data_IF_419932589703
#
_entry.id   IF_419932589703
#
_cell.length_a   1.000
_cell.length_b   1.000
_cell.length_c   1.000
_cell.angle_alpha   90.00
_cell.angle_beta   90.00
_cell.angle_gamma   90.00
#
_symmetry.space_group_name_H-M   'P 1'
#
loop_
_entity.id
_entity.type
_entity.pdbx_description
1 polymer ?
#
# COMPACT_ATOMS: atom_id res chain seq x y z
N UNK A 1 -6.27 -14.62 13.71
CA UNK A 1 -7.28 -13.97 14.56
C UNK A 1 -7.67 -12.56 14.19
N UNK A 2 -9.32 -12.01 14.82
CA UNK A 2 -9.60 -11.12 14.13
C UNK A 2 -9.20 -10.15 14.62
N UNK A 3 -8.71 -9.07 14.12
CA UNK A 3 -7.97 -7.42 15.16
C UNK A 3 -9.17 -6.55 15.10
N UNK A 4 -10.24 -6.46 16.24
CA UNK A 4 -11.09 -5.56 16.68
C UNK A 4 -10.28 -4.25 17.09
N UNK A 5 -10.47 -3.24 15.80
CA UNK A 5 -10.03 -1.85 15.87
C UNK A 5 -10.63 -1.19 14.86
N UNK A 6 -10.58 0.27 15.08
CA UNK A 6 -11.34 1.12 13.94
C UNK A 6 -11.02 1.35 12.93
N UNK A 7 -11.02 1.42 11.88
CA UNK A 7 -10.59 1.51 10.50
C UNK A 7 -9.99 3.25 10.59
N UNK A 8 -8.57 3.38 10.60
CA UNK A 8 -7.92 4.18 10.18
C UNK A 8 -8.20 5.19 9.09
N UNK A 9 -8.17 6.34 9.03
CA UNK A 9 -8.20 7.04 7.53
C UNK A 9 -7.10 6.20 6.56
N UNK A 10 -7.33 6.67 4.97
CA UNK A 10 -6.69 6.02 4.13
C UNK A 10 -5.23 7.04 3.94
N UNK A 11 -3.55 6.47 3.21
CA UNK A 11 -2.94 7.20 3.32
C UNK A 11 -3.41 8.66 1.66
N UNK A 12 -3.22 9.49 2.33
CA UNK A 12 -2.83 10.90 1.38
C UNK A 12 -1.97 10.56 0.07
N UNK A 13 -1.56 10.29 -1.01
CA UNK A 13 -0.59 9.91 -2.14
C UNK A 13 -0.21 11.27 -2.68
N UNK A 14 1.36 11.77 -1.97
CA UNK A 14 1.52 12.60 -2.42
C UNK A 14 1.87 13.06 -4.34
N UNK A 15 1.28 14.12 -4.60
CA UNK A 15 1.59 14.35 -6.04
C UNK A 15 2.68 14.50 -6.33
N UNK A 16 3.45 14.10 -7.27
CA UNK A 16 5.03 14.61 -7.45
C UNK A 16 6.16 13.63 -6.70
N UNK A 17 6.12 12.77 -6.29
CA UNK A 17 7.01 11.67 -5.60
C UNK A 17 7.47 11.30 -6.90
N UNK A 18 8.95 11.44 -6.92
CA UNK A 18 9.43 10.79 -8.23
C UNK A 18 9.44 9.64 -7.86
N UNK A 19 8.87 8.71 -8.80
CA UNK A 19 8.61 7.05 -8.74
C UNK A 19 9.82 6.44 -9.02
N UNK A 20 10.98 6.93 -9.96
CA UNK A 20 12.49 6.80 -9.61
C UNK A 20 13.00 6.70 -8.26
N UNK A 21 12.42 7.54 -7.57
CA UNK A 21 12.91 7.16 -6.22
C UNK A 21 13.35 5.78 -5.64
N UNK A 22 12.31 5.28 -6.07
CA UNK A 22 11.86 3.60 -5.57
C UNK A 22 12.61 2.77 -6.45
N UNK A 23 13.50 2.08 -5.80
CA UNK A 23 14.62 1.19 -6.95
C UNK A 23 14.16 0.19 -7.11
N UNK A 24 12.90 -0.30 -7.00
CA UNK A 24 12.26 -1.92 -7.60
C UNK A 24 11.52 -1.71 -8.48
N UNK A 25 10.96 -0.58 -9.05
CA UNK A 25 9.86 -0.18 -10.01
C UNK A 25 10.02 0.96 -10.84
N UNK A 26 9.90 0.48 -12.23
CA UNK A 26 9.66 1.40 -13.37
C UNK A 26 8.40 2.14 -13.40
N UNK A 27 8.14 2.82 -12.48
CA UNK A 27 7.14 3.65 -12.47
C UNK A 27 6.56 4.69 -13.44
N UNK A 28 6.18 4.18 -14.12
CA UNK A 28 5.62 4.90 -15.55
C UNK A 28 4.24 5.56 -15.21
N UNK A 29 3.92 5.89 -14.04
CA UNK A 29 2.34 6.29 -13.23
C UNK A 29 2.49 7.53 -13.90
N UNK A 30 1.50 7.84 -14.23
CA UNK A 30 1.36 9.25 -14.58
C UNK A 30 0.58 9.65 -13.46
N UNK A 31 0.92 10.94 -13.48
CA UNK A 31 0.79 11.78 -12.58
C UNK A 31 -0.97 12.03 -11.83
N UNK A 32 -1.89 11.78 -12.85
CA UNK A 32 -3.33 11.62 -12.86
C UNK A 32 -3.90 10.66 -12.20
N UNK A 33 -3.21 9.37 -12.41
CA UNK A 33 -3.74 7.74 -11.79
C UNK A 33 -3.82 7.93 -10.37
N UNK A 34 -2.94 8.66 -9.98
CA UNK A 34 -2.61 9.41 -8.18
C UNK A 34 -3.70 9.90 -7.60
N UNK A 35 -4.28 10.71 -7.99
CA UNK A 35 -5.45 11.24 -7.76
C UNK A 35 -6.63 10.65 -7.82
N UNK A 36 -6.66 9.52 -8.45
CA UNK A 36 -7.68 8.81 -9.11
C UNK A 36 -7.93 7.61 -8.02
N UNK A 37 -6.48 6.97 -7.46
CA UNK A 37 -5.96 5.92 -6.44
C UNK A 37 -6.80 6.46 -5.39
N UNK A 38 -5.96 8.05 -4.98
CA UNK A 38 -6.44 8.78 -3.77
C UNK A 38 -8.32 8.81 -3.52
N UNK A 39 -8.84 8.89 -4.56
CA UNK A 39 -10.52 9.38 -3.80
C UNK A 39 -10.76 7.94 -4.24
N UNK A 40 -10.57 7.02 -4.88
CA UNK A 40 -10.82 5.45 -4.91
C UNK A 40 -10.78 5.02 -3.49
N UNK A 41 -9.88 5.36 -2.39
CA UNK A 41 -9.32 4.77 -0.79
C UNK A 41 -10.27 5.82 -0.23
N UNK A 42 -10.40 6.57 -0.47
CA UNK A 42 -11.48 7.76 -0.03
C UNK A 42 -13.19 7.11 -0.59
N UNK A 43 -13.74 6.45 -1.25
CA UNK A 43 -14.57 6.08 -1.34
C UNK A 43 -15.01 4.99 -1.14
N UNK A 44 -14.21 4.09 -1.07
CA UNK A 44 -14.50 2.70 0.22
C UNK A 44 -13.10 1.95 0.04
N UNK A 45 -12.17 1.47 -0.67
CA UNK A 45 -11.65 0.67 -0.75
C UNK A 45 -10.76 0.29 0.13
N UNK A 46 -10.24 1.74 0.59
CA UNK A 46 -9.35 1.58 1.97
C UNK A 46 -10.52 0.73 3.33
N UNK A 47 -11.63 1.01 3.30
CA UNK A 47 -12.40 0.41 3.97
C UNK A 47 -12.62 -0.87 4.20
N UNK A 48 -13.07 -1.54 2.77
CA UNK A 48 -13.18 -2.93 2.65
C UNK A 48 -11.82 -3.41 2.38
N UNK A 49 -10.95 -3.21 1.97
CA UNK A 49 -9.67 -3.77 1.90
C UNK A 49 -8.83 -3.95 3.63
N UNK A 50 -9.08 -2.67 4.55
CA UNK A 50 -8.70 -2.66 6.06
C UNK A 50 -9.40 -3.79 6.77
N UNK A 51 -10.74 -3.85 5.98
CA UNK A 51 -11.54 -4.56 6.73
C UNK A 51 -11.21 -5.97 7.05
N UNK A 52 -11.01 -7.04 5.71
CA UNK A 52 -10.78 -8.08 5.02
C UNK A 52 -9.64 -8.22 5.56
N UNK A 53 -8.66 -7.38 5.81
CA UNK A 53 -7.06 -7.72 6.39
C UNK A 53 -7.08 -8.00 8.08
N UNK A 54 -8.02 -6.83 8.98
CA UNK A 54 -8.45 -7.57 10.00
C UNK A 54 -8.93 -8.67 10.39
N UNK A 55 -9.79 -9.07 9.78
CA UNK A 55 -10.49 -10.06 9.86
C UNK A 55 -9.18 -11.79 9.96
N UNK A 56 -8.37 -11.41 9.27
CA UNK A 56 -7.21 -12.49 8.77
C UNK A 56 -6.12 -11.90 9.64
N UNK A 57 -5.97 -11.32 9.62
CA UNK A 57 -4.43 -10.73 10.08
C UNK A 57 -3.60 -11.83 11.31
N UNK A 58 -2.12 -11.75 10.91
CA UNK A 58 -1.91 -12.10 12.73
C UNK A 58 -1.49 -11.34 13.14
N UNK A 59 -1.49 -9.74 13.19
CA UNK A 59 -1.34 -8.86 13.69
C UNK A 59 -2.43 -8.34 14.84
N UNK A 60 -1.61 -8.54 16.19
CA UNK A 60 -2.25 -7.91 17.54
C UNK A 60 -2.69 -6.76 17.43
N UNK A 61 -3.40 -6.22 18.75
CA UNK A 61 -4.24 -5.02 18.77
C UNK A 61 -3.06 -3.92 19.66
N UNK A 62 -1.85 -4.70 20.37
CA UNK A 62 -0.90 -3.75 20.64
C UNK A 62 0.37 -3.47 19.58
N UNK A 63 0.41 -4.18 18.66
CA UNK A 63 1.16 -4.10 17.62
C UNK A 63 0.39 -3.04 16.62
N UNK A 64 -0.76 -3.25 16.63
CA UNK A 64 -1.22 -2.21 15.98
C UNK A 64 -1.65 -0.83 16.50
N UNK A 65 -1.48 -0.78 17.78
CA UNK A 65 -1.11 0.31 18.08
C UNK A 65 -0.23 0.98 18.22
N UNK A 66 1.11 0.56 17.77
CA UNK A 66 2.61 1.01 17.86
C UNK A 66 2.39 1.20 16.12
N UNK A 67 1.57 0.52 15.14
CA UNK A 67 1.40 1.21 13.98
C UNK A 67 0.46 2.44 14.07
N UNK A 68 -0.10 2.93 14.19
CA UNK A 68 -1.22 4.15 14.72
C UNK A 68 0.51 5.36 15.22
N UNK A 69 0.93 4.75 16.67
CA UNK A 69 1.27 5.64 17.08
C UNK A 69 1.99 6.51 16.06
N UNK A 70 3.15 5.78 15.61
CA UNK A 70 4.22 5.95 14.68
C UNK A 70 3.49 6.12 13.26
N UNK A 71 1.99 6.65 13.11
CA UNK A 71 1.57 7.32 11.96
C UNK A 71 2.00 6.59 10.63
N UNK A 72 2.01 4.94 10.56
CA UNK A 72 2.78 4.09 9.72
C UNK A 72 1.68 3.81 8.55
N UNK A 73 0.27 3.97 8.64
CA UNK A 73 -0.74 3.86 7.87
C UNK A 73 -0.83 4.99 6.63
N UNK A 74 -0.24 6.47 7.27
CA UNK A 74 -0.47 7.19 6.65
C UNK A 74 0.81 7.65 5.66
N UNK A 75 1.97 6.32 5.54
CA UNK A 75 2.85 6.44 4.88
C UNK A 75 2.93 5.35 3.79
N UNK A 76 2.27 4.67 3.80
CA UNK A 76 1.67 3.88 2.81
C UNK A 76 1.86 4.83 1.33
N UNK A 77 2.18 4.69 -0.02
CA UNK A 77 1.61 5.31 -1.15
C UNK A 77 1.35 3.95 -2.21
N UNK A 78 0.67 4.30 -2.83
CA UNK A 78 0.10 2.82 -3.79
C UNK A 78 0.17 4.17 -4.72
N UNK A 79 0.36 3.28 -6.31
CA UNK A 79 0.39 3.65 -7.76
C UNK A 79 0.17 2.76 -8.67
N UNK A 80 -0.19 3.60 -9.81
CA UNK A 80 -0.55 2.08 -11.13
C UNK A 80 1.00 2.05 -11.65
N UNK A 81 1.48 0.74 -11.60
CA UNK A 81 2.02 0.05 -12.71
C UNK A 81 1.57 -0.66 -13.88
N UNK A 82 2.14 0.42 -15.15
CA UNK A 82 1.45 0.24 -16.59
C UNK A 82 2.18 -0.34 -16.92
N UNK A 83 3.39 -1.73 -17.01
CA UNK A 83 4.37 -2.22 -17.49
C UNK A 83 3.59 -3.73 -16.70
N UNK A 84 3.32 -3.81 -15.50
CA UNK A 84 2.36 -4.98 -14.21
C UNK A 84 1.44 -5.19 -14.78
N UNK A 85 0.54 -4.19 -15.35
CA UNK A 85 -1.16 -4.03 -15.56
C UNK A 85 -1.50 -4.06 -14.08
N UNK A 86 -1.25 -3.75 -13.11
CA UNK A 86 -1.62 -3.18 -11.33
C UNK A 86 -1.67 -2.15 -11.07
N UNK A 87 -2.47 -2.27 -9.64
CA UNK A 87 -1.85 -1.43 -8.93
C UNK A 87 -0.63 -1.86 -7.85
N UNK A 88 0.78 -0.89 -7.88
CA UNK A 88 1.45 -1.32 -6.70
C UNK A 88 1.62 -0.56 -5.51
N UNK A 89 2.39 -0.81 -4.92
CA UNK A 89 2.27 -0.39 -3.37
C UNK A 89 3.51 0.03 -2.97
N UNK A 90 4.02 1.04 -1.81
CA UNK A 90 5.51 0.60 -0.89
C UNK A 90 4.39 0.68 0.64
N UNK A 91 4.94 -0.54 0.89
CA UNK A 91 4.39 -0.31 2.29
C UNK A 91 5.36 0.24 3.44
N UNK A 92 4.72 1.00 4.38
CA UNK A 92 5.60 1.46 5.43
C UNK A 92 6.52 0.18 6.20
N UNK A 93 7.46 0.23 6.92
CA UNK A 93 7.95 -0.53 7.58
C UNK A 93 9.03 -0.25 8.76
N UNK A 94 9.17 -0.68 10.11
CA UNK A 94 10.18 -1.07 10.68
C UNK A 94 11.08 -0.87 10.31
N UNK A 95 12.37 0.10 10.96
CA UNK A 95 13.88 -0.48 10.55
C UNK A 95 14.34 -1.20 11.05
N UNK A 96 15.45 -2.15 10.46
CA UNK A 96 16.20 -2.90 11.52
C UNK A 96 16.48 -2.79 12.69
N UNK A 97 17.23 -1.36 12.78
CA UNK A 97 18.22 -0.80 13.94
C UNK A 97 16.96 -0.04 14.64
N UNK A 98 15.49 -0.55 14.49
CA UNK A 98 14.92 0.27 15.52
C UNK A 98 15.13 0.30 17.31
N UNK A 99 16.11 -0.88 17.51
CA UNK A 99 15.73 -0.67 19.24
C UNK A 99 17.29 0.21 19.31
N UNK A 100 18.25 0.49 18.68
CA UNK A 100 19.37 1.70 18.61
C UNK A 100 18.56 2.97 18.62
N UNK A 101 17.65 3.12 17.80
CA UNK A 101 16.87 4.39 17.82
C UNK A 101 16.10 4.51 18.37
N UNK A 102 15.35 3.52 19.20
CA UNK A 102 14.32 3.84 20.77
C UNK A 102 13.20 4.15 20.20
N UNK A 103 12.56 3.58 19.10
CA UNK A 103 11.55 4.26 18.06
C UNK A 103 10.01 4.38 18.81
N UNK A 104 9.77 3.44 19.61
CA UNK A 104 8.47 3.29 20.06
C UNK A 104 9.10 2.51 21.79
N UNK A 105 8.20 3.09 23.04
CA UNK A 105 8.23 2.14 23.86
C UNK A 105 7.93 0.98 23.95
N UNK A 106 7.05 0.51 23.54
CA UNK A 106 6.43 -0.80 23.15
C UNK A 106 6.83 -1.80 22.48
N UNK A 107 7.81 -1.20 21.46
CA UNK A 107 8.55 -2.08 20.56
C UNK A 107 9.64 -2.73 21.58
N UNK A 108 9.33 -3.99 21.97
CA UNK A 108 10.67 -5.15 22.81
C UNK A 108 10.89 -5.79 22.09
N UNK A 109 10.39 -6.88 21.19
CA UNK A 109 10.94 -7.69 20.59
C UNK A 109 11.18 -7.45 19.04
N UNK A 110 12.21 -8.70 18.47
CA UNK A 110 12.12 -8.80 16.38
C UNK A 110 10.84 -9.66 16.41
N UNK A 111 9.95 -10.65 17.07
CA UNK A 111 8.95 -10.60 16.63
C UNK A 111 7.80 -10.04 16.41
N UNK A 112 7.48 -8.61 17.39
CA UNK A 112 6.39 -7.66 17.53
C UNK A 112 7.15 -6.54 15.84
N UNK A 113 8.00 -6.83 15.64
CA UNK A 113 8.99 -6.11 14.56
C UNK A 113 8.29 -6.71 13.47
N UNK A 114 9.05 -7.97 12.92
CA UNK A 114 8.57 -8.56 11.98
C UNK A 114 6.96 -8.63 11.77
N UNK A 115 6.27 -8.82 12.72
CA UNK A 115 4.73 -9.48 12.98
C UNK A 115 4.45 -7.65 12.31
N UNK A 116 4.42 -6.75 12.50
CA UNK A 116 4.07 -5.06 12.25
C UNK A 116 4.56 -5.04 10.52
N UNK A 117 5.93 -5.72 9.98
CA UNK A 117 6.12 -5.14 9.10
C UNK A 117 5.20 -6.26 7.88
N UNK A 118 5.21 -7.88 8.44
CA UNK A 118 4.58 -8.77 7.66
C UNK A 118 2.90 -8.12 7.57
N UNK A 119 2.79 -7.92 8.45
CA UNK A 119 0.76 -7.24 8.69
C UNK A 119 0.66 -6.53 7.58
N UNK A 120 1.79 -5.21 7.67
CA UNK A 120 1.88 -4.12 6.76
C UNK A 120 1.95 -4.21 5.32
N UNK A 121 2.92 -5.07 4.92
CA UNK A 121 2.76 -5.63 3.63
C UNK A 121 1.56 -6.68 3.05
N UNK A 122 0.81 -7.34 4.09
CA UNK A 122 -0.37 -8.37 3.72
C UNK A 122 -1.59 -6.51 3.23
N UNK A 123 -1.69 -5.55 4.16
CA UNK A 123 -2.51 -4.79 4.05
C UNK A 123 -2.12 -4.36 3.11
N UNK A 124 -0.55 -3.95 2.21
CA UNK A 124 -0.87 -3.22 0.93
C UNK A 124 -1.62 -4.31 0.12
N UNK A 125 -1.02 -5.47 -0.14
CA UNK A 125 -1.45 -5.95 -0.79
C UNK A 125 -2.94 -6.36 -0.95
N UNK A 126 -3.92 -6.57 0.17
CA UNK A 126 -5.13 -6.83 -0.02
C UNK A 126 -6.13 -4.89 -0.73
N UNK A 127 -5.56 -3.96 -0.45
CA UNK A 127 -5.90 -2.65 -0.83
C UNK A 127 -5.54 -3.00 -2.59
N UNK A 128 -4.36 -3.08 -2.78
CA UNK A 128 -4.31 -3.25 -4.30
C UNK A 128 -5.35 -4.34 -4.85
N UNK A 129 -5.35 -4.99 -4.35
CA UNK A 129 -6.58 -6.73 -4.86
C UNK A 129 -7.61 -5.61 -5.05
N UNK A 130 -8.01 -5.03 -3.67
CA UNK A 130 -9.58 -4.11 -3.74
C UNK A 130 -9.91 -3.75 -4.75
N UNK A 131 -8.59 -2.36 -4.99
CA UNK A 131 -8.62 -1.27 -6.17
C UNK A 131 -8.89 -1.76 -7.65
N UNK A 132 -7.95 -3.03 -7.66
CA UNK A 132 -7.87 -3.39 -8.83
C UNK A 132 -8.75 -4.38 -9.43
N UNK A 133 -9.40 -4.83 -8.38
CA UNK A 133 -10.77 -6.09 -8.69
C UNK A 133 -11.98 -4.80 -8.75
N UNK A 134 -12.68 -3.98 -7.92
CA UNK A 134 -13.82 -3.39 -7.94
C UNK A 134 -13.93 -1.59 -7.60
N UNK A 135 -12.58 -1.23 -8.23
CA UNK A 135 -12.66 0.33 -8.50
C UNK A 135 -12.08 0.65 -10.05
N UNK A 136 -10.94 0.07 -10.20
CA UNK A 136 -10.58 -0.18 -11.75
C UNK A 136 -10.21 -0.52 -12.87
N UNK A 137 -10.86 0.02 -13.62
CA UNK A 137 -11.09 -0.84 -14.74
C UNK A 137 -9.90 -0.03 -16.34
N UNK A 138 -9.34 0.29 -15.50
CA UNK A 138 -7.81 0.83 -16.10
C UNK A 138 -7.02 -0.55 -17.21
N UNK A 139 -7.06 -0.33 -18.34
CA UNK A 139 -6.12 -1.05 -18.99
C UNK A 139 -4.86 -0.64 -19.56
N UNK A 140 -3.57 -1.12 -19.48
CA UNK A 140 -2.66 -0.56 -20.34
C UNK A 140 -2.82 -0.02 -21.93
N UNK A 141 -3.09 0.84 -22.66
CA UNK A 141 -3.39 1.59 -23.83
C UNK A 141 -2.46 0.90 -24.19
N UNK A 142 -2.18 -1.13 -25.19
CA UNK A 142 -1.70 -0.89 -26.48
C UNK A 142 -1.32 -0.42 -27.91
N UNK A 143 -0.95 0.62 -27.98
CA UNK A 143 -1.00 1.24 -29.44
C UNK A 143 0.22 0.43 -29.89
N UNK A 144 -0.41 -0.53 -30.86
CA UNK A 144 -0.17 -1.25 -32.11
C UNK A 144 0.76 -0.75 -33.12
N UNK A 145 1.96 -0.61 -33.09
CA UNK A 145 2.80 -0.09 -34.10
C UNK A 145 2.39 0.28 -35.76
N UNK A 146 1.50 1.22 -36.09
CA UNK A 146 0.30 1.18 -37.29
C UNK A 146 1.81 0.76 -38.50
N UNK A 147 2.86 0.05 -38.65
CA UNK A 147 3.94 -0.31 -39.80
C UNK A 147 3.71 -1.51 -39.51
N UNK A 148 2.74 -2.15 -39.76
CA UNK A 148 2.77 -3.33 -39.95
C UNK A 148 2.94 -3.63 -41.10
N UNK A 149 4.12 -4.53 -42.11
CA UNK A 149 3.69 -4.52 -43.42
C UNK A 149 3.02 -5.43 -44.35
N UNK A 150 2.28 -5.01 -45.26
CA UNK A 150 1.33 -6.36 -45.70
C UNK A 150 2.27 -7.28 -46.60
N UNK A 151 2.19 -8.31 -46.24
CA UNK A 151 2.56 -9.54 -46.72
C UNK A 151 1.85 -10.35 -47.86
#
# INVERSE_FOLDING_TARGET
>A
MSLAVETPSPPSLESGVDADAYDDADVGGDEYRRDELEAFLEEGAWEEAFTAWAAETGMTEREFAIVRDLGLVQRFDFFWDDFADRVGYHAPGLPEDWKERDIHPDLDSWNAVSSINAGLTELGQEVCDVLKSDYIDWEAEYEAPDDLPDF
#
